data_IF_479626255270
#
_entry.id   IF_479626255270
#
_cell.length_a   1.000
_cell.length_b   1.000
_cell.length_c   1.000
_cell.angle_alpha   90.00
_cell.angle_beta   90.00
_cell.angle_gamma   90.00
#
_symmetry.space_group_name_H-M   'P 1'
#
loop_
_entity.id
_entity.type
_entity.pdbx_description
1 polymer ?
#
# COMPACT_ATOMS: atom_id res chain seq x y z
N UNK A 1 -15.80 -17.39 6.59
CA UNK A 1 -16.34 -16.94 5.30
C UNK A 1 -15.60 -15.95 4.88
N UNK A 2 -14.85 -16.55 3.48
CA UNK A 2 -13.98 -15.57 2.57
C UNK A 2 -14.52 -14.43 2.72
N UNK A 3 -14.25 -13.29 3.74
CA UNK A 3 -14.74 -11.52 2.99
C UNK A 3 -13.65 -11.19 1.01
N UNK A 4 -14.78 -10.99 0.29
CA UNK A 4 -13.95 -10.51 -0.84
C UNK A 4 -13.25 -9.75 -0.86
N UNK A 5 -11.83 -9.94 -0.75
CA UNK A 5 -10.63 -8.81 -0.42
C UNK A 5 -9.90 -8.19 -1.61
N UNK A 6 -10.69 -8.48 -2.95
CA UNK A 6 -10.25 -7.68 -4.21
C UNK A 6 -10.82 -7.01 -4.82
N UNK A 7 -10.49 -6.06 -5.00
CA UNK A 7 -11.68 -4.95 -5.64
C UNK A 7 -10.68 -4.24 -7.44
N UNK A 8 -11.72 -4.15 -8.10
CA UNK A 8 -11.34 -3.70 -9.41
C UNK A 8 -11.16 -2.19 -9.54
N UNK A 9 -10.15 -2.06 -10.69
CA UNK A 9 -10.00 -0.70 -10.46
C UNK A 9 -11.85 0.15 -11.28
N UNK A 10 -12.24 -0.38 -11.68
CA UNK A 10 -13.82 0.40 -11.86
C UNK A 10 -14.15 0.48 -10.33
N UNK A 11 -14.05 -0.20 -9.43
CA UNK A 11 -14.72 -0.16 -8.26
C UNK A 11 -14.07 0.77 -7.97
N UNK A 12 -13.02 1.15 -7.58
CA UNK A 12 -11.96 2.15 -6.98
C UNK A 12 -12.38 3.22 -7.96
N UNK A 13 -12.35 3.35 -9.15
CA UNK A 13 -12.75 4.58 -9.88
C UNK A 13 -13.71 5.14 -9.81
N UNK A 14 -14.97 4.62 -9.42
CA UNK A 14 -16.52 4.62 -9.01
C UNK A 14 -16.35 5.44 -7.62
N UNK A 15 -15.24 5.10 -6.62
CA UNK A 15 -15.34 5.57 -5.43
C UNK A 15 -14.11 6.67 -5.06
N UNK A 16 -13.30 7.18 -6.22
CA UNK A 16 -12.32 8.07 -5.99
C UNK A 16 -12.28 9.19 -4.98
N UNK A 17 -13.73 9.45 -5.22
CA UNK A 17 -13.92 10.68 -4.06
C UNK A 17 -14.06 10.01 -2.65
N UNK A 18 -14.29 9.17 -2.05
CA UNK A 18 -13.86 8.77 -1.00
C UNK A 18 -12.32 8.42 -0.80
N UNK A 19 -11.44 8.14 -1.53
CA UNK A 19 -10.55 8.00 -1.53
C UNK A 19 -9.46 9.25 -1.33
N UNK A 20 -10.30 10.38 -1.83
CA UNK A 20 -9.70 11.53 -1.96
C UNK A 20 -9.80 12.63 -0.61
N UNK A 21 -10.84 12.05 0.45
CA UNK A 21 -11.29 13.13 1.31
C UNK A 21 -9.97 12.63 2.43
N UNK A 22 -10.36 13.93 3.20
CA UNK A 22 -9.36 13.92 4.72
C UNK A 22 -9.78 13.50 5.89
N UNK A 23 -10.78 12.30 5.79
CA UNK A 23 -10.87 11.66 6.70
C UNK A 23 -10.76 10.09 6.32
N UNK A 24 -10.38 9.01 7.53
CA UNK A 24 -9.28 8.48 7.74
C UNK A 24 -9.71 7.11 7.07
N UNK A 25 -11.66 7.22 6.64
CA UNK A 25 -12.27 5.93 6.45
C UNK A 25 -11.50 5.05 4.92
N UNK A 26 -11.02 5.49 4.41
CA UNK A 26 -10.62 4.65 2.89
C UNK A 26 -9.09 5.72 2.83
N UNK A 27 -7.95 4.64 2.67
CA UNK A 27 -6.47 5.18 2.39
C UNK A 27 -6.45 4.19 0.84
N UNK A 28 -5.82 4.66 -0.34
CA UNK A 28 -5.30 4.21 -1.74
C UNK A 28 -3.73 4.44 -1.26
N UNK A 29 -3.03 3.27 -1.38
CA UNK A 29 -1.42 2.90 -1.42
C UNK A 29 -0.95 2.10 -2.61
N UNK A 30 -0.25 2.86 -3.04
CA UNK A 30 0.81 2.56 -3.95
C UNK A 30 2.14 1.80 -2.96
N UNK A 31 2.52 0.56 -3.42
CA UNK A 31 3.24 -0.32 -2.53
C UNK A 31 4.41 -0.77 -3.55
N UNK A 32 5.51 -0.24 -4.40
CA UNK A 32 6.54 -0.62 -4.72
C UNK A 32 8.13 -0.41 -3.93
N UNK A 33 9.18 -0.48 -5.11
CA UNK A 33 10.44 -0.22 -4.89
C UNK A 33 10.57 1.45 -5.43
N UNK A 34 11.20 2.05 -4.20
CA UNK A 34 11.63 3.11 -5.11
C UNK A 34 12.98 3.29 -6.91
N UNK A 35 13.68 1.70 -6.66
CA UNK A 35 14.63 1.75 -7.38
C UNK A 35 14.24 1.70 -8.99
N UNK A 36 14.37 2.41 -10.08
CA UNK A 36 14.34 2.38 -11.45
C UNK A 36 16.02 2.04 -11.56
N UNK A 37 15.53 0.91 -12.76
CA UNK A 37 16.99 0.21 -13.38
C UNK A 37 16.28 0.71 -15.12
N UNK A 38 17.16 0.41 -16.38
CA UNK A 38 16.61 0.54 -17.47
C UNK A 38 15.44 -0.73 -18.07
N UNK A 39 15.50 -1.51 -16.56
CA UNK A 39 14.96 -2.94 -17.21
C UNK A 39 13.39 -3.23 -16.66
N UNK A 40 13.54 -1.65 -15.19
CA UNK A 40 12.32 -1.79 -14.46
C UNK A 40 10.51 -1.30 -15.43
N UNK A 41 10.23 -2.10 -15.60
CA UNK A 41 8.68 -1.81 -16.31
C UNK A 41 7.85 -1.03 -15.05
N UNK A 42 8.03 -0.18 -14.43
CA UNK A 42 7.22 1.00 -13.50
C UNK A 42 7.29 2.12 -13.80
N UNK A 43 5.99 3.49 -13.66
CA UNK A 43 6.00 4.56 -13.17
C UNK A 43 6.51 5.00 -12.21
N UNK A 44 7.17 5.45 -12.07
CA UNK A 44 7.93 6.00 -10.29
C UNK A 44 6.92 6.76 -10.24
N UNK A 45 6.49 7.13 -8.63
CA UNK A 45 5.28 7.67 -8.19
C UNK A 45 4.90 8.51 -8.13
N UNK A 46 6.32 9.55 -8.46
CA UNK A 46 6.45 11.48 -8.83
C UNK A 46 5.63 11.24 -10.19
N UNK A 47 6.10 10.76 -10.83
CA UNK A 47 5.74 10.66 -12.45
C UNK A 47 3.94 10.08 -12.60
N UNK A 48 3.36 9.40 -12.12
CA UNK A 48 2.16 8.97 -12.07
C UNK A 48 1.33 8.04 -11.17
N UNK A 49 0.57 8.60 -10.66
CA UNK A 49 -0.31 7.55 -9.26
C UNK A 49 -1.56 7.78 -9.35
N UNK A 50 -2.38 7.12 -8.75
CA UNK A 50 -4.03 7.08 -8.71
C UNK A 50 -4.03 8.21 -7.95
N UNK A 51 -5.29 9.04 -8.13
CA UNK A 51 -4.75 10.45 -7.17
C UNK A 51 -5.83 9.89 -5.70
N UNK A 52 -5.26 10.76 -4.95
CA UNK A 52 -5.29 10.59 -3.69
C UNK A 52 -4.64 9.48 -2.81
N UNK A 53 -3.63 8.31 -3.78
CA UNK A 53 -2.83 7.19 -3.12
C UNK A 53 -2.28 8.04 -2.22
N UNK A 54 -1.27 7.27 -1.12
CA UNK A 54 0.37 7.36 -0.74
C UNK A 54 1.14 6.22 -1.26
N UNK A 55 2.12 6.63 -1.15
CA UNK A 55 3.27 5.76 -1.58
C UNK A 55 3.94 5.00 -0.38
N UNK A 56 4.38 3.82 0.33
CA UNK A 56 5.41 3.13 0.61
C UNK A 56 6.40 3.07 -0.05
N UNK A 57 7.68 2.52 -0.27
CA UNK A 57 8.80 1.80 -0.34
C UNK A 57 8.83 0.28 0.50
N UNK A 58 8.45 -0.86 -0.42
CA UNK A 58 8.49 -2.12 0.08
C UNK A 58 9.88 -2.29 1.17
N UNK A 59 11.02 -1.58 0.85
CA UNK A 59 12.14 -2.22 1.77
C UNK A 59 12.17 -0.99 2.86
N UNK A 60 11.73 0.22 2.79
CA UNK A 60 11.80 1.07 3.97
C UNK A 60 10.85 1.07 4.84
N UNK A 61 9.42 0.45 4.27
CA UNK A 61 8.18 0.48 4.97
C UNK A 61 8.19 -0.67 5.34
N UNK A 62 8.35 -1.54 5.20
CA UNK A 62 8.04 -3.04 5.37
C UNK A 62 8.85 -4.46 5.27
N UNK A 63 10.16 -3.70 5.53
CA UNK A 63 11.27 -4.96 5.61
C UNK A 63 12.11 -4.09 7.07
N UNK A 64 12.70 -5.08 7.93
CA UNK A 64 13.63 -4.69 8.80
C UNK A 64 14.86 -5.28 8.16
N UNK A 65 15.84 -3.65 8.12
CA UNK A 65 17.18 -3.37 7.59
C UNK A 65 18.43 -4.36 8.23
N UNK A 66 18.17 -4.68 9.64
CA UNK A 66 19.32 -5.67 10.18
C UNK A 66 18.94 -6.81 10.06
N UNK A 67 17.75 -7.04 10.42
CA UNK A 67 16.98 -8.53 10.42
C UNK A 67 16.58 -8.86 9.18
N UNK A 68 16.82 -9.95 8.57
CA UNK A 68 15.91 -10.75 7.32
C UNK A 68 14.89 -10.84 8.10
N UNK A 69 13.82 -10.40 8.48
CA UNK A 69 12.44 -10.18 8.98
C UNK A 69 11.70 -8.80 8.32
N UNK A 70 10.24 -8.72 8.30
CA UNK A 70 9.47 -8.17 8.07
C UNK A 70 9.63 -6.90 9.60
N UNK A 71 8.89 -5.30 9.04
CA UNK A 71 8.92 -4.20 9.79
C UNK A 71 8.49 -4.76 11.13
N UNK A 72 8.58 -4.47 12.42
CA UNK A 72 8.03 -4.77 13.51
C UNK A 72 6.43 -4.08 13.66
N UNK A 73 5.91 -4.12 14.57
CA UNK A 73 4.84 -3.48 14.80
C UNK A 73 4.85 -1.90 14.99
N UNK A 74 5.67 -1.92 15.77
CA UNK A 74 5.94 -0.09 15.97
C UNK A 74 6.19 0.44 15.20
N UNK A 75 7.04 -0.08 13.96
CA UNK A 75 7.34 0.98 12.63
C UNK A 75 6.23 0.78 11.94
N UNK A 76 5.61 -0.86 11.89
CA UNK A 76 4.22 -0.56 11.25
C UNK A 76 3.30 0.04 11.41
N UNK A 77 2.69 0.45 13.19
CA UNK A 77 1.76 1.31 13.25
C UNK A 77 2.15 2.58 12.88
N UNK A 78 3.90 3.30 13.26
CA UNK A 78 4.08 4.51 13.08
C UNK A 78 3.69 5.25 11.96
N UNK A 79 4.54 4.42 10.64
CA UNK A 79 3.79 4.75 9.29
C UNK A 79 2.76 5.11 8.77
N UNK A 80 1.92 4.41 9.24
CA UNK A 80 0.60 4.10 8.83
C UNK A 80 -0.07 5.08 9.89
N UNK A 81 -0.05 5.71 10.61
CA UNK A 81 -0.32 6.57 11.40
C UNK A 81 -0.07 7.67 10.61
N UNK A 82 1.34 7.89 10.65
CA UNK A 82 2.05 8.97 9.75
C UNK A 82 1.16 9.20 8.49
N UNK A 83 0.91 8.66 7.68
CA UNK A 83 0.16 8.12 6.72
C UNK A 83 -1.78 8.49 6.26
N UNK A 84 -2.05 8.40 8.42
CA UNK A 84 -3.53 8.66 8.28
C UNK A 84 -4.36 7.51 8.11
N UNK A 85 -3.46 6.10 8.32
CA UNK A 85 -3.89 4.81 8.34
C UNK A 85 -4.01 4.31 9.72
N UNK A 86 -5.42 4.57 10.08
CA UNK A 86 -6.43 3.91 11.33
C UNK A 86 -6.30 2.22 11.60
N UNK A 87 -6.41 1.65 12.30
CA UNK A 87 -7.32 0.74 12.84
C UNK A 87 -8.85 0.23 12.27
N UNK A 88 -9.11 1.33 12.07
CA UNK A 88 -10.68 1.09 11.23
C UNK A 88 -10.79 1.47 9.88
N UNK A 89 -9.43 2.02 8.93
CA UNK A 89 -9.68 2.38 7.84
C UNK A 89 -9.77 1.34 6.75
N UNK A 90 -10.49 1.33 5.36
CA UNK A 90 -10.24 0.29 4.83
C UNK A 90 -9.66 0.79 3.30
N UNK A 91 -8.45 0.19 3.64
CA UNK A 91 -7.22 0.21 3.15
C UNK A 91 -7.16 -0.80 1.10
N UNK A 92 -6.59 0.13 0.37
CA UNK A 92 -6.86 -0.66 -0.44
C UNK A 92 -5.53 -0.14 -1.52
N UNK A 93 -4.49 -1.57 -1.64
CA UNK A 93 -3.80 -1.42 -1.65
C UNK A 93 -2.90 -1.77 -3.05
N UNK A 94 -2.21 -1.27 -4.14
CA UNK A 94 -1.93 -2.27 -5.42
C UNK A 94 -0.23 -1.63 -5.41
N UNK A 95 0.41 -2.01 -6.40
CA UNK A 95 1.28 -2.11 -7.01
C UNK A 95 1.76 -2.35 -8.48
N UNK A 96 2.18 -0.83 -9.18
CA UNK A 96 2.78 -1.41 -10.01
C UNK A 96 4.37 -2.59 -10.65
N UNK A 97 4.16 -2.15 -11.76
CA UNK A 97 5.83 -2.98 -12.39
C UNK A 97 5.62 -4.55 -13.06
N UNK A 98 6.42 -5.02 -14.16
CA UNK A 98 6.75 -6.38 -14.66
C UNK A 98 5.65 -6.99 -13.79
N UNK A 99 5.80 -6.91 -12.69
CA UNK A 99 5.25 -8.08 -11.87
C UNK A 99 4.05 -7.71 -11.07
N UNK A 100 2.60 -7.57 -11.77
CA UNK A 100 1.61 -6.59 -10.82
C UNK A 100 1.49 -7.10 -9.66
N UNK A 101 1.06 -6.08 -8.51
CA UNK A 101 0.58 -6.45 -7.63
C UNK A 101 1.75 -7.48 -6.47
N UNK A 102 3.37 -7.85 -7.13
CA UNK A 102 4.08 -8.20 -6.08
C UNK A 102 3.87 -7.78 -4.56
N UNK A 103 4.51 -6.19 -4.73
CA UNK A 103 4.84 -5.74 -3.35
C UNK A 103 3.45 -5.78 -2.97
N UNK A 104 2.52 -5.20 -3.61
CA UNK A 104 1.20 -4.75 -2.76
C UNK A 104 0.83 -6.34 -2.01
N UNK A 105 0.37 -7.53 -2.90
CA UNK A 105 0.63 -8.59 -1.90
C UNK A 105 0.96 -8.67 -0.54
N UNK A 106 2.59 -8.07 -0.83
CA UNK A 106 3.54 -8.35 0.57
C UNK A 106 3.01 -7.61 1.19
N UNK A 107 2.61 -6.65 1.16
CA UNK A 107 2.19 -4.98 2.05
C UNK A 107 0.86 -5.96 2.61
N UNK A 108 -0.33 -6.53 1.84
CA UNK A 108 -1.41 -6.72 2.41
C UNK A 108 -1.34 -8.02 3.48
N UNK A 109 -0.24 -8.97 2.96
CA UNK A 109 0.04 -9.65 4.11
C UNK A 109 0.51 -8.80 5.12
N UNK A 110 1.63 -8.34 5.36
CA UNK A 110 2.31 -7.60 6.79
C UNK A 110 0.87 -7.17 7.60
N UNK A 111 -0.14 -6.24 6.50
CA UNK A 111 -1.28 -5.91 7.18
C UNK A 111 -2.44 -7.05 8.03
N UNK A 112 -2.33 -7.97 7.01
CA UNK A 112 -3.03 -9.00 7.65
C UNK A 112 -2.47 -9.69 8.54
N UNK A 113 -1.14 -10.02 8.83
CA UNK A 113 -0.21 -10.27 9.87
C UNK A 113 -0.27 -9.28 10.89
N UNK A 114 -0.04 -7.95 11.04
CA UNK A 114 -0.46 -7.07 12.43
C UNK A 114 -1.73 -6.82 12.70
N UNK A 115 -2.82 -7.55 11.86
CA UNK A 115 -4.38 -8.23 12.60
C UNK A 115 -5.34 -6.92 12.03
N UNK A 116 -4.97 -5.86 10.94
CA UNK A 116 -5.65 -4.90 10.21
C UNK A 116 -6.84 -5.91 9.32
N UNK A 117 -8.24 -5.36 9.08
CA UNK A 117 -9.55 -6.30 9.20
C UNK A 117 -10.16 -6.04 7.61
#
# INVERSE_FOLDING_TARGET
MSKDVLVTADWLTSRLEEFRRDDPAYRLVEVNNTEVTDESEHTPYEAGHAPGATFFDWTENFTDDMRRNIVDREGFARFNGEAGITEESTVVIYGNGMVPNWYGAYAYWTYKYYGHD
#
